data_IF_029788929117
#
_entry.id   IF_029788929117
#
_cell.length_a   1.000
_cell.length_b   1.000
_cell.length_c   1.000
_cell.angle_alpha   90.00
_cell.angle_beta   90.00
_cell.angle_gamma   90.00
#
_symmetry.space_group_name_H-M   'P 1'
#
loop_
_entity.id
_entity.type
_entity.pdbx_description
1 polymer ?
#
# COMPACT_ATOMS: atom_id res chain seq x y z
N UNK A 1 10.23 -16.18 5.38
CA UNK A 1 8.97 -15.61 5.29
C UNK A 1 9.35 -14.20 6.17
N UNK A 2 10.29 -14.84 7.37
CA UNK A 2 10.19 -13.77 8.52
C UNK A 2 11.02 -12.74 7.84
N UNK A 3 12.14 -13.29 6.89
CA UNK A 3 13.06 -11.85 6.53
C UNK A 3 12.72 -10.76 6.15
N UNK A 4 11.30 -10.89 4.98
CA UNK A 4 11.06 -9.87 4.79
C UNK A 4 10.10 -8.84 5.88
N UNK A 5 9.52 -9.54 6.68
CA UNK A 5 9.00 -8.74 7.81
C UNK A 5 9.88 -8.23 8.67
N UNK A 6 11.11 -8.85 9.32
CA UNK A 6 11.93 -8.03 9.50
C UNK A 6 12.70 -7.02 9.17
N UNK A 7 13.10 -6.98 7.55
CA UNK A 7 12.93 -5.68 7.11
C UNK A 7 12.17 -4.70 6.83
N UNK A 8 11.01 -4.47 6.95
CA UNK A 8 9.78 -4.45 6.59
C UNK A 8 9.98 -3.11 8.37
N UNK A 9 10.36 -3.36 9.29
CA UNK A 9 10.18 -3.67 10.82
C UNK A 9 11.73 -2.99 11.19
N UNK A 10 12.59 -3.23 9.95
CA UNK A 10 13.90 -2.37 10.73
C UNK A 10 13.56 -0.94 9.86
N UNK A 11 13.04 -1.28 8.30
CA UNK A 11 12.56 0.11 7.71
C UNK A 11 11.79 1.22 8.83
N UNK A 12 10.93 0.66 9.03
CA UNK A 12 9.87 1.33 10.26
C UNK A 12 10.11 2.27 11.33
N UNK A 13 11.41 1.57 12.04
CA UNK A 13 11.99 1.37 13.25
C UNK A 13 12.35 3.17 13.37
N UNK A 14 13.15 3.82 12.41
CA UNK A 14 13.64 5.19 12.72
C UNK A 14 12.13 6.41 13.24
N UNK A 15 10.90 5.90 11.88
CA UNK A 15 10.11 6.67 11.86
C UNK A 15 9.34 6.66 12.80
N UNK A 16 8.81 5.41 13.38
CA UNK A 16 7.99 4.64 14.71
C UNK A 16 8.89 5.37 16.13
N UNK A 17 10.28 4.79 16.15
CA UNK A 17 11.24 5.62 17.17
C UNK A 17 11.04 7.50 17.41
N UNK A 18 11.06 7.93 16.05
CA UNK A 18 11.03 9.71 16.32
C UNK A 18 9.88 10.12 16.61
N UNK A 19 8.63 9.40 16.16
CA UNK A 19 6.93 9.87 16.84
C UNK A 19 6.80 9.13 18.09
N UNK A 20 7.18 8.19 18.35
CA UNK A 20 7.30 7.88 20.01
C UNK A 20 7.94 8.29 20.98
N UNK A 21 9.17 8.70 20.98
CA UNK A 21 9.92 9.70 21.84
C UNK A 21 9.63 10.61 21.77
N UNK A 22 8.87 11.49 20.53
CA UNK A 22 8.25 12.90 20.67
C UNK A 22 7.22 12.71 21.74
N UNK A 23 5.90 11.75 21.21
CA UNK A 23 4.88 11.36 22.15
C UNK A 23 5.23 11.50 23.31
N UNK A 24 6.48 10.60 23.76
CA UNK A 24 7.45 10.16 25.05
C UNK A 24 7.10 11.43 25.81
N UNK A 25 7.92 12.54 25.38
CA UNK A 25 8.57 13.46 25.38
C UNK A 25 7.25 14.64 25.96
N UNK A 26 6.04 14.52 25.30
CA UNK A 26 4.68 15.45 25.39
C UNK A 26 4.34 14.68 26.97
N UNK A 27 4.06 13.68 26.87
CA UNK A 27 3.27 12.71 27.82
C UNK A 27 4.19 12.44 28.88
N UNK A 28 5.16 12.13 29.15
CA UNK A 28 6.27 11.91 29.76
C UNK A 28 6.30 12.97 31.31
N UNK A 29 4.84 12.11 32.21
CA UNK A 29 4.60 12.72 33.57
C UNK A 29 3.47 13.53 33.79
N UNK A 30 3.34 14.45 32.52
CA UNK A 30 1.58 15.07 32.27
C UNK A 30 0.20 14.25 32.55
N UNK A 31 -0.47 14.60 33.19
CA UNK A 31 -1.53 14.25 32.58
C UNK A 31 -2.58 14.79 31.21
N UNK A 32 -3.28 14.08 30.84
CA UNK A 32 -3.87 13.85 29.52
C UNK A 32 -5.30 15.41 29.63
N UNK A 33 -4.61 16.56 29.25
CA UNK A 33 -5.16 17.41 29.43
C UNK A 33 -5.19 18.50 27.80
N UNK A 34 -6.17 19.33 27.71
CA UNK A 34 -6.45 20.09 26.00
C UNK A 34 -4.74 20.02 25.72
N UNK A 35 -3.91 20.79 26.16
CA UNK A 35 -2.37 21.23 26.20
C UNK A 35 -1.79 19.93 25.86
N UNK A 36 -1.73 18.85 26.32
CA UNK A 36 -0.84 17.40 25.60
C UNK A 36 -1.84 17.06 24.82
N UNK A 37 -3.40 16.76 24.50
CA UNK A 37 -3.92 16.94 23.48
C UNK A 37 -3.51 16.91 22.19
N UNK A 38 -3.55 19.00 21.73
CA UNK A 38 -3.10 19.37 20.99
C UNK A 38 -1.57 19.24 20.42
N UNK A 39 -0.73 18.83 21.70
CA UNK A 39 0.93 18.39 21.00
C UNK A 39 0.98 17.46 20.54
N UNK A 40 -0.02 16.24 20.74
CA UNK A 40 -0.13 14.88 20.49
C UNK A 40 -0.77 15.59 18.42
N UNK A 41 -1.59 16.19 18.31
CA UNK A 41 -2.61 16.62 17.15
C UNK A 41 -0.90 16.91 16.40
N UNK A 42 -0.08 18.24 16.71
CA UNK A 42 1.04 18.22 16.06
C UNK A 42 1.92 17.50 15.69
N UNK A 43 1.67 16.49 16.10
CA UNK A 43 2.84 15.50 16.34
C UNK A 43 2.50 14.45 14.94
N UNK A 44 1.41 13.97 15.40
CA UNK A 44 0.12 13.55 14.27
C UNK A 44 0.36 13.96 12.74
N UNK A 45 0.08 15.42 12.57
CA UNK A 45 0.04 16.31 11.40
C UNK A 45 1.11 15.94 11.07
N UNK A 46 2.76 16.62 11.89
CA UNK A 46 4.05 16.29 10.82
C UNK A 46 4.31 15.40 10.87
N UNK A 47 3.90 14.21 11.65
CA UNK A 47 4.05 12.64 10.84
C UNK A 47 3.35 12.56 9.45
N UNK A 48 2.72 13.15 8.74
CA UNK A 48 1.88 13.36 7.86
C UNK A 48 0.91 12.26 8.31
N UNK A 49 -0.11 12.44 8.93
CA UNK A 49 -0.83 12.20 9.47
C UNK A 49 -2.53 12.99 8.97
N UNK A 50 -3.30 12.86 7.93
CA UNK A 50 -4.23 13.62 7.16
C UNK A 50 -4.99 13.88 8.42
N UNK A 51 -5.60 15.95 8.70
CA UNK A 51 -6.22 16.20 9.47
C UNK A 51 -7.69 15.32 10.31
N UNK A 52 -8.01 15.02 9.19
CA UNK A 52 -9.52 14.39 9.44
C UNK A 52 -8.89 13.42 10.34
N UNK A 53 -8.16 12.68 10.20
CA UNK A 53 -7.49 11.17 11.49
C UNK A 53 -7.21 11.98 12.40
N UNK A 54 -6.33 12.70 12.19
CA UNK A 54 -5.28 13.33 13.51
C UNK A 54 -6.43 13.96 14.58
N UNK A 55 -7.13 14.74 14.12
CA UNK A 55 -8.62 15.00 15.10
C UNK A 55 -9.05 14.25 15.24
N UNK A 56 -9.75 12.93 14.05
CA UNK A 56 -10.07 11.65 15.27
C UNK A 56 -9.78 11.20 16.25
N UNK A 57 -8.26 11.18 16.17
CA UNK A 57 -7.74 10.22 16.98
C UNK A 57 -7.41 11.13 18.49
N UNK A 58 -7.34 12.44 18.15
CA UNK A 58 -7.11 13.00 19.92
C UNK A 58 -8.70 13.31 20.02
N UNK A 59 -9.49 13.27 19.82
CA UNK A 59 -11.35 13.04 19.93
C UNK A 59 -11.49 12.25 20.84
N UNK A 60 -10.98 10.93 19.70
CA UNK A 60 -10.84 9.18 20.66
C UNK A 60 -10.68 9.42 22.07
N UNK A 61 -9.00 9.69 22.08
CA UNK A 61 -8.27 9.99 23.08
C UNK A 61 -8.76 11.05 24.34
N UNK A 62 -9.08 12.12 24.00
CA UNK A 62 -9.98 12.36 25.01
C UNK A 62 -11.10 12.18 25.66
N UNK A 63 -12.18 11.13 25.34
CA UNK A 63 -13.00 10.30 25.43
C UNK A 63 -12.78 9.41 26.36
N UNK A 64 -11.60 8.40 25.60
CA UNK A 64 -11.06 7.70 26.36
C UNK A 64 -10.51 7.15 27.74
N UNK A 65 -9.81 8.82 27.68
CA UNK A 65 -9.06 9.19 28.71
C UNK A 65 -10.20 9.55 29.93
N UNK A 66 -11.12 10.07 29.89
CA UNK A 66 -12.01 10.64 30.25
C UNK A 66 -12.93 9.35 31.18
N UNK A 67 -12.84 8.02 30.57
CA UNK A 67 -14.02 7.34 30.74
C UNK A 67 -12.56 6.23 31.89
N UNK A 68 -11.45 6.06 31.31
CA UNK A 68 -10.18 5.41 31.58
C UNK A 68 -9.40 5.99 33.41
N UNK A 69 -9.81 7.63 33.40
CA UNK A 69 -9.01 7.76 34.84
C UNK A 69 -7.46 8.20 34.69
N UNK A 70 -7.44 8.47 35.82
CA UNK A 70 -5.62 9.22 35.37
C UNK A 70 -4.56 8.29 35.76
N UNK A 71 -4.59 6.85 35.68
CA UNK A 71 -3.98 5.99 35.38
C UNK A 71 -3.91 5.09 34.08
N UNK A 72 -4.33 5.36 33.54
CA UNK A 72 -4.67 5.04 31.76
C UNK A 72 -3.19 5.27 31.36
N UNK A 73 -2.31 4.56 30.61
CA UNK A 73 -1.57 4.57 29.93
C UNK A 73 -1.68 5.50 28.29
N UNK A 74 -1.16 7.15 28.14
CA UNK A 74 -1.31 7.29 26.79
C UNK A 74 -0.94 6.66 25.98
N UNK A 75 -0.28 6.42 25.52
CA UNK A 75 0.62 5.13 24.67
C UNK A 75 -0.47 4.15 24.47
N UNK A 76 -1.10 3.45 25.04
CA UNK A 76 -2.10 2.03 25.27
C UNK A 76 -3.53 2.49 24.66
N UNK A 77 -3.74 3.93 25.06
CA UNK A 77 -4.86 4.48 24.59
C UNK A 77 -4.70 5.08 23.25
N UNK A 78 -3.91 5.30 22.77
CA UNK A 78 -3.16 6.42 21.53
C UNK A 78 -3.13 4.82 20.21
N UNK A 79 -2.32 3.43 20.93
CA UNK A 79 -2.30 2.69 19.72
C UNK A 79 -3.72 1.96 19.53
N UNK A 80 -4.29 2.36 20.78
CA UNK A 80 -6.19 1.75 20.57
C UNK A 80 -7.10 2.66 19.55
N UNK A 81 -6.67 4.30 19.18
CA UNK A 81 -7.35 4.84 18.47
C UNK A 81 -6.74 4.73 17.12
N UNK A 82 -5.25 4.61 16.96
CA UNK A 82 -5.15 4.73 15.88
C UNK A 82 -5.39 2.85 15.04
N UNK A 83 -5.71 2.00 15.61
CA UNK A 83 -5.80 1.04 15.40
C UNK A 83 -7.39 0.96 14.96
N UNK A 84 -8.13 1.62 15.72
CA UNK A 84 -9.74 1.85 15.26
C UNK A 84 -9.16 2.69 14.05
N UNK A 85 -8.67 3.46 13.99
CA UNK A 85 -8.68 3.93 11.77
C UNK A 85 -8.16 3.58 11.09
N UNK A 86 -7.82 2.43 11.30
CA UNK A 86 -7.13 1.07 10.21
C UNK A 86 -8.22 0.41 9.72
N UNK A 87 -8.35 0.83 8.76
CA UNK A 87 -9.60 -0.31 7.85
C UNK A 87 -8.92 -1.73 7.74
N UNK A 88 -9.17 -3.42 8.70
CA UNK A 88 -8.92 -4.12 7.86
C UNK A 88 -9.52 -4.49 6.74
N UNK A 89 -8.74 -4.46 5.67
CA UNK A 89 -9.05 -4.65 4.30
C UNK A 89 -9.66 -6.04 4.25
N UNK A 90 -11.12 -6.33 3.15
CA UNK A 90 -11.78 -7.62 2.97
C UNK A 90 -10.26 -8.54 2.41
N UNK A 91 -10.79 -9.69 3.26
CA UNK A 91 -9.71 -10.80 2.70
C UNK A 91 -10.06 -10.97 1.00
N UNK A 92 -9.52 -10.30 0.51
CA UNK A 92 -9.82 -10.56 -1.41
C UNK A 92 -9.20 -12.51 -1.65
N UNK A 93 -10.30 -13.32 -2.31
CA UNK A 93 -9.90 -14.50 -2.74
C UNK A 93 -10.39 -14.56 -4.40
N UNK A 94 -9.32 -13.76 -5.08
CA UNK A 94 -9.75 -14.00 -6.63
C UNK A 94 -11.08 -15.21 -7.00
N UNK A 95 -10.80 -16.02 -6.63
CA UNK A 95 -12.11 -17.04 -7.03
C UNK A 95 -12.93 -16.94 -6.54
N UNK A 96 -13.37 -16.25 -5.88
CA UNK A 96 -14.35 -15.81 -5.03
C UNK A 96 -15.47 -14.19 -5.83
N UNK A 97 -14.41 -13.70 -6.59
CA UNK A 97 -15.07 -12.41 -7.32
C UNK A 97 -16.00 -12.34 -8.09
N UNK A 98 -17.03 -11.86 -8.04
CA UNK A 98 -18.16 -11.65 -8.62
C UNK A 98 -17.77 -11.33 -10.45
N UNK A 99 -16.94 -10.94 -10.81
CA UNK A 99 -16.58 -10.36 -11.90
C UNK A 99 -14.85 -10.75 -12.55
N UNK A 100 -14.78 -10.95 -13.69
CA UNK A 100 -13.52 -11.64 -14.36
C UNK A 100 -13.10 -10.65 -15.41
N UNK A 101 -12.26 -10.28 -15.76
CA UNK A 101 -10.77 -10.71 -14.94
C UNK A 101 -10.67 -9.62 -13.31
N UNK A 102 -9.68 -10.40 -12.57
CA UNK A 102 -9.76 -9.66 -11.53
C UNK A 102 -8.30 -8.43 -12.04
N UNK A 103 -8.77 -6.98 -11.83
CA UNK A 103 -7.69 -6.06 -12.21
C UNK A 103 -7.04 -5.75 -11.21
N UNK A 104 -5.75 -5.87 -11.11
CA UNK A 104 -4.13 -5.33 -10.43
C UNK A 104 -3.64 -4.12 -10.47
N UNK A 105 -4.38 -3.03 -10.81
CA UNK A 105 -3.39 -1.97 -10.82
C UNK A 105 -1.86 -1.45 -9.90
N UNK A 106 -0.78 -1.63 -10.45
CA UNK A 106 0.63 -1.33 -9.48
C UNK A 106 0.98 -0.28 -9.42
N UNK A 107 1.09 0.77 -8.79
CA UNK A 107 1.03 2.12 -8.75
C UNK A 107 2.57 2.44 -7.76
N UNK A 108 3.35 3.64 -7.92
CA UNK A 108 4.77 3.62 -7.05
C UNK A 108 5.68 4.12 -7.69
N UNK A 109 6.67 4.90 -7.03
CA UNK A 109 7.77 5.95 -7.67
C UNK A 109 8.60 4.62 -8.43
N UNK A 110 9.45 5.41 -9.18
CA UNK A 110 10.53 4.63 -9.63
C UNK A 110 11.54 4.14 -8.81
N UNK A 111 11.83 2.70 -8.72
CA UNK A 111 12.82 1.53 -8.58
C UNK A 111 12.51 1.12 -7.07
N UNK A 112 11.14 1.23 -6.32
CA UNK A 112 10.02 0.61 -5.08
C UNK A 112 10.12 -0.42 -5.45
N UNK A 113 9.95 -1.01 -6.65
CA UNK A 113 10.10 -2.89 -7.16
C UNK A 113 8.53 -3.18 -7.87
N UNK A 114 7.94 -1.83 -8.25
CA UNK A 114 6.66 -2.50 -8.94
C UNK A 114 6.75 -3.75 -10.01
N UNK A 115 7.23 -3.85 -10.89
CA UNK A 115 7.37 -4.18 -11.92
C UNK A 115 8.42 -6.10 -11.26
N UNK A 116 9.16 -6.18 -10.23
CA UNK A 116 9.91 -7.11 -9.76
C UNK A 116 8.60 -7.55 -8.83
N UNK A 117 7.93 -7.27 -7.95
CA UNK A 117 6.57 -7.61 -7.42
C UNK A 117 5.57 -8.30 -8.07
N UNK A 118 5.14 -7.57 -9.45
CA UNK A 118 4.18 -7.78 -10.26
C UNK A 118 4.71 -9.58 -10.52
N UNK A 119 5.93 -9.82 -11.06
CA UNK A 119 6.64 -10.68 -11.74
C UNK A 119 6.71 -11.84 -10.27
N UNK A 120 6.82 -11.60 -9.40
CA UNK A 120 6.29 -12.89 -8.30
C UNK A 120 4.77 -13.01 -7.79
N UNK A 121 3.84 -11.92 -8.05
CA UNK A 121 2.80 -12.51 -8.03
C UNK A 121 2.32 -13.31 -9.16
N UNK A 122 2.51 -12.85 -10.22
CA UNK A 122 1.91 -13.37 -11.78
C UNK A 122 2.59 -15.13 -11.22
N UNK A 123 3.68 -15.05 -10.97
CA UNK A 123 4.34 -16.52 -10.72
C UNK A 123 3.61 -17.09 -9.44
N UNK A 124 3.50 -16.50 -8.74
CA UNK A 124 2.36 -17.20 -7.10
C UNK A 124 1.00 -17.69 -7.86
N UNK A 125 0.33 -16.27 -8.38
CA UNK A 125 -0.81 -17.02 -9.33
C UNK A 125 -0.75 -17.90 -10.19
N UNK A 126 -0.05 -17.71 -11.11
CA UNK A 126 0.25 -19.31 -12.08
C UNK A 126 -0.03 -20.57 -11.62
N UNK A 127 1.09 -20.28 -10.25
CA UNK A 127 1.38 -21.85 -9.61
C UNK A 127 0.02 -22.19 -8.87
N UNK A 128 -0.70 -21.43 -8.85
CA UNK A 128 -1.88 -21.41 -8.33
C UNK A 128 -3.18 -22.00 -9.10
N UNK A 129 -2.52 -21.95 -10.32
CA UNK A 129 -3.35 -22.39 -11.80
C UNK A 129 -4.20 -21.30 -11.93
N UNK A 130 -4.47 -20.03 -12.01
CA UNK A 130 -4.77 -19.46 -12.32
C UNK A 130 -4.48 -18.63 -13.60
N UNK A 131 -5.34 -18.38 -14.85
CA UNK A 131 -4.88 -17.59 -15.93
C UNK A 131 -4.51 -16.06 -15.72
N UNK A 132 -3.25 -15.83 -15.96
CA UNK A 132 -2.82 -14.79 -15.40
C UNK A 132 -2.12 -13.50 -16.51
N UNK A 133 -2.34 -12.63 -16.77
CA UNK A 133 -2.02 -11.73 -17.87
C UNK A 133 -1.59 -10.53 -17.14
N UNK A 134 -0.52 -10.63 -18.42
CA UNK A 134 0.13 -8.56 -17.70
C UNK A 134 0.06 -7.62 -18.57
N UNK A 135 0.11 -6.11 -18.09
CA UNK A 135 -0.24 -5.36 -18.95
C UNK A 135 1.12 -4.26 -18.81
N UNK A 136 1.91 -4.07 -20.05
CA UNK A 136 3.54 -3.18 -20.23
C UNK A 136 2.80 -2.28 -20.31
N UNK A 137 2.45 -0.83 -19.23
CA UNK A 137 1.85 0.12 -19.29
C UNK A 137 3.03 0.98 -18.97
N UNK A 138 4.06 0.52 -18.35
CA UNK A 138 5.51 1.81 -18.21
C UNK A 138 6.12 1.94 -19.52
N UNK A 139 5.25 2.14 -21.03
CA UNK A 139 6.10 2.57 -22.14
C UNK A 139 7.31 3.44 -22.66
N UNK A 140 7.22 4.30 -21.02
CA UNK A 140 8.56 5.38 -21.46
C UNK A 140 9.86 5.14 -21.31
N UNK A 141 9.81 3.75 -20.64
CA UNK A 141 10.82 3.37 -20.19
C UNK A 141 11.54 2.12 -21.08
N UNK A 142 11.94 2.32 -22.44
CA UNK A 142 12.55 1.15 -22.73
C UNK A 142 13.25 -0.41 -22.20
N UNK A 143 13.84 -0.03 -20.69
CA UNK A 143 13.40 -1.16 -19.95
C UNK A 143 12.74 -2.04 -19.13
N UNK A 144 11.67 -1.38 -18.86
CA UNK A 144 10.74 -1.36 -18.08
C UNK A 144 9.73 -2.36 -19.05
N UNK A 145 9.70 -2.70 -20.35
CA UNK A 145 8.59 -3.39 -20.55
C UNK A 145 9.48 -4.91 -20.92
N UNK A 146 11.17 -4.90 -21.42
CA UNK A 146 12.17 -5.92 -21.10
C UNK A 146 12.06 -6.56 -20.14
N UNK A 147 12.00 -5.82 -19.14
CA UNK A 147 12.09 -6.40 -17.71
C UNK A 147 11.10 -7.01 -17.35
N UNK A 148 10.03 -6.65 -17.86
CA UNK A 148 8.06 -7.37 -17.50
C UNK A 148 8.09 -8.74 -18.57
N UNK A 149 8.58 -8.47 -19.57
CA UNK A 149 8.81 -9.32 -20.48
C UNK A 149 9.50 -11.10 -20.03
N UNK A 150 10.75 -10.65 -19.22
CA UNK A 150 11.67 -11.92 -18.59
C UNK A 150 10.16 -12.56 -17.30
N UNK A 151 9.87 -11.34 -17.00
CA UNK A 151 9.12 -11.67 -15.28
C UNK A 151 8.12 -13.09 -16.47
N UNK A 152 7.23 -12.67 -17.41
CA UNK A 152 6.66 -13.24 -18.11
C UNK A 152 6.47 -14.54 -18.54
N UNK A 153 8.13 -14.21 -19.30
CA UNK A 153 8.83 -15.70 -19.37
C UNK A 153 8.78 -17.02 -18.21
N UNK A 154 9.54 -16.08 -17.26
CA UNK A 154 9.75 -16.99 -16.16
C UNK A 154 8.29 -17.49 -15.59
N UNK A 155 7.30 -17.02 -15.30
CA UNK A 155 5.92 -17.33 -14.70
C UNK A 155 4.81 -17.90 -15.62
N UNK A 156 5.81 -18.48 -17.08
CA UNK A 156 4.76 -19.06 -18.05
C UNK A 156 3.76 -17.63 -18.22
N UNK A 157 3.46 -17.01 -18.39
CA UNK A 157 2.17 -16.16 -17.94
C UNK A 157 2.34 -15.13 -19.44
N UNK A 158 0.79 -14.91 -20.14
CA UNK A 158 1.20 -14.11 -21.07
C UNK A 158 0.93 -12.51 -21.34
N UNK A 159 2.19 -11.70 -21.74
CA UNK A 159 1.84 -10.12 -21.88
C UNK A 159 1.46 -9.47 -22.77
N UNK A 160 0.81 -8.36 -22.40
CA UNK A 160 0.40 -7.51 -23.25
C UNK A 160 1.53 -6.46 -23.47
N UNK A 161 1.87 -5.80 -24.42
CA UNK A 161 2.96 -4.93 -25.01
C UNK A 161 2.58 -3.78 -26.09
N UNK A 162 2.98 -2.56 -26.11
CA UNK A 162 3.12 -1.87 -27.05
C UNK A 162 4.36 -1.18 -27.56
N UNK A 163 4.58 -0.60 -28.65
CA UNK A 163 5.64 0.33 -28.68
C UNK A 163 5.78 1.24 -28.03
N UNK A 164 7.63 1.31 -27.52
CA UNK A 164 7.97 2.79 -26.94
C UNK A 164 7.00 3.60 -27.26
N UNK A 165 6.68 4.74 -25.76
CA UNK A 165 5.89 5.96 -26.27
C UNK A 165 4.63 5.29 -26.34
N UNK A 166 4.01 4.42 -26.41
CA UNK A 166 2.38 4.45 -26.91
C UNK A 166 1.46 5.23 -25.15
N UNK A 167 0.25 5.03 -25.53
CA UNK A 167 -0.35 5.40 -24.74
C UNK A 167 -0.92 4.04 -23.72
N UNK A 168 -0.27 4.29 -22.25
CA UNK A 168 -0.35 3.57 -21.41
C UNK A 168 -1.58 3.33 -21.10
N UNK A 169 -2.97 4.16 -20.88
CA UNK A 169 -4.23 3.69 -21.41
C UNK A 169 -4.69 3.00 -22.12
N UNK A 170 -3.83 3.06 -23.21
CA UNK A 170 -4.39 2.17 -24.67
C UNK A 170 -3.91 1.00 -24.41
N UNK A 171 -2.61 0.54 -24.01
CA UNK A 171 -1.91 -0.70 -23.69
C UNK A 171 -2.88 -1.57 -22.66
N UNK A 172 -3.19 -0.05 -21.46
CA UNK A 172 -3.97 -1.20 -20.24
C UNK A 172 -5.76 -1.56 -20.88
N UNK A 173 -6.02 -0.82 -21.89
CA UNK A 173 -7.36 -1.20 -22.61
C UNK A 173 -7.62 -2.21 -23.53
N UNK A 174 -5.83 -2.31 -23.88
CA UNK A 174 -6.36 -3.80 -25.13
C UNK A 174 -6.11 -4.74 -24.31
N UNK A 175 -5.40 -4.43 -23.08
CA UNK A 175 -4.71 -5.85 -21.87
C UNK A 175 -6.46 -6.49 -21.67
N UNK A 176 -6.95 -5.28 -20.76
CA UNK A 176 -8.84 -5.93 -20.39
C UNK A 176 -9.01 -6.75 -21.38
N UNK A 177 -9.19 -5.89 -22.72
CA UNK A 177 -9.87 -6.75 -23.92
C UNK A 177 -9.82 -8.15 -23.99
N UNK A 178 -8.11 -8.46 -24.25
CA UNK A 178 -7.37 -9.34 -24.15
C UNK A 178 -7.45 -10.63 -23.20
N UNK A 179 -7.80 -9.83 -22.18
CA UNK A 179 -8.02 -10.46 -21.21
C UNK A 179 -9.35 -11.12 -20.67
N UNK A 180 -10.37 -10.29 -20.91
CA UNK A 180 -11.75 -10.89 -21.06
C UNK A 180 -11.69 -11.98 -22.36
N UNK A 181 -11.83 -11.80 -23.23
CA UNK A 181 -11.68 -12.73 -24.56
C UNK A 181 -11.02 -14.37 -24.46
N UNK A 182 -9.63 -14.21 -23.85
CA UNK A 182 -8.90 -15.09 -23.23
C UNK A 182 -9.50 -16.00 -21.77
N UNK A 183 -10.25 -15.10 -21.33
CA UNK A 183 -10.83 -16.45 -19.99
C UNK A 183 -9.97 -15.76 -19.05
N UNK A 184 -9.13 -14.60 -18.80
CA UNK A 184 -8.32 -14.29 -17.65
C UNK A 184 -9.02 -14.34 -16.43
N UNK A 185 -8.12 -14.87 -15.09
CA UNK A 185 -8.88 -15.01 -14.08
C UNK A 185 -7.71 -13.22 -13.29
N UNK A 186 -6.79 -12.89 -13.60
CA UNK A 186 -6.13 -11.81 -13.25
C UNK A 186 -5.42 -11.07 -14.01
N UNK A 187 -5.39 -10.23 -14.44
CA UNK A 187 -4.51 -8.79 -15.09
C UNK A 187 -3.99 -7.90 -13.99
N UNK A 188 -2.62 -8.41 -14.23
CA UNK A 188 -1.61 -7.49 -13.59
C UNK A 188 -1.08 -5.99 -14.74
N UNK A 189 -1.49 -4.88 -13.51
CA UNK A 189 -0.88 -3.79 -14.49
C UNK A 189 0.03 -2.47 -14.15
N UNK A 190 1.22 -2.95 -14.91
CA UNK A 190 2.71 -2.27 -14.50
C UNK A 190 2.61 -0.66 -15.20
N UNK A 191 2.45 0.31 -14.22
CA UNK A 191 2.46 1.59 -14.64
C UNK A 191 4.24 2.02 -14.42
N UNK A 192 4.11 3.47 -15.29
CA UNK A 192 5.56 4.14 -14.99
C UNK A 192 5.01 4.75 -13.44
N UNK A 193 6.56 5.19 -13.24
CA UNK A 193 6.96 5.29 -12.08
C UNK A 193 6.59 6.94 -11.82
N UNK A 194 6.26 7.87 -11.61
CA UNK A 194 6.23 9.05 -11.52
C UNK A 194 5.60 9.84 -10.34
N UNK A 195 7.17 10.89 -9.66
CA UNK A 195 6.27 11.46 -8.50
C UNK A 195 5.27 12.91 -8.82
N UNK A 196 4.96 13.25 -9.84
CA UNK A 196 4.69 14.56 -10.08
C UNK A 196 3.73 14.43 -11.95
N UNK A 197 2.68 15.16 -11.74
CA UNK A 197 2.21 15.49 -13.20
C UNK A 197 2.76 15.95 -13.74
N UNK A 198 3.27 15.95 -14.82
CA UNK A 198 3.53 16.41 -16.26
C UNK A 198 2.95 16.27 -17.28
#
# INVERSE_FOLDING_TARGET
>A
MAGLFDRIRKGLSRTREAVAERIATVVGGRRLDEEVLEEIEEILLTADVGVDTAVAVTDGLRARAAAAGAEADVFDLLQTELEACLLTPPEVKINSLPTRPYVVLVVGVNGVGKTTTIGKLAQRHAEAGHKVLLAACDTFRAGAVAQLDVWAERAGVEIIRAQQGADPAAVAFDALAAAQSRDADVVFIDTAGRLHNK
#
